data_IF_930055218385
#
_entry.id   IF_930055218385
#
_cell.length_a   1.000
_cell.length_b   1.000
_cell.length_c   1.000
_cell.angle_alpha   90.00
_cell.angle_beta   90.00
_cell.angle_gamma   90.00
#
_symmetry.space_group_name_H-M   'P 1'
#
loop_
_entity.id
_entity.type
_entity.pdbx_description
1 polymer ?
#
# COMPACT_ATOMS: atom_id res chain seq x y z
N UNK A 1 55.93 6.88 25.56
CA UNK A 1 54.06 7.03 25.85
C UNK A 1 53.78 8.39 25.22
N UNK A 2 53.16 8.09 24.39
CA UNK A 2 51.95 8.91 23.51
C UNK A 2 50.99 8.07 22.98
N UNK A 3 49.72 8.08 23.42
CA UNK A 3 48.73 7.38 22.35
C UNK A 3 48.31 8.40 21.66
N UNK A 4 48.40 8.39 20.33
CA UNK A 4 47.29 8.76 19.34
C UNK A 4 46.36 8.48 19.54
N UNK A 5 45.01 9.15 19.85
CA UNK A 5 43.49 8.68 20.24
C UNK A 5 43.56 9.36 18.77
N UNK A 6 42.92 8.29 17.78
CA UNK A 6 42.14 8.44 16.25
C UNK A 6 41.25 8.64 16.78
N UNK A 7 40.40 9.73 16.68
CA UNK A 7 39.03 10.19 16.96
C UNK A 7 38.75 9.92 15.38
N UNK A 8 38.14 8.77 15.07
CA UNK A 8 36.98 8.50 14.48
C UNK A 8 35.86 9.32 14.44
N UNK A 9 35.47 10.03 13.01
CA UNK A 9 34.00 10.32 13.17
C UNK A 9 32.74 9.67 12.94
N UNK A 10 31.88 9.66 14.01
CA UNK A 10 31.21 8.81 14.21
C UNK A 10 30.19 8.96 12.94
N UNK A 11 29.45 7.41 12.52
CA UNK A 11 28.54 7.51 11.35
C UNK A 11 27.81 8.62 11.38
N UNK A 12 27.09 9.37 9.91
CA UNK A 12 26.49 10.45 9.56
C UNK A 12 25.23 10.04 10.15
N UNK A 13 24.10 10.42 11.00
CA UNK A 13 22.84 10.87 11.14
C UNK A 13 21.98 10.98 10.05
N UNK A 14 21.45 10.05 9.11
CA UNK A 14 21.15 10.34 7.68
C UNK A 14 19.44 9.45 7.57
N UNK A 15 19.24 9.43 8.60
CA UNK A 15 17.69 8.51 8.64
C UNK A 15 16.92 8.68 9.44
N UNK A 16 16.99 9.43 10.85
CA UNK A 16 16.15 9.44 11.97
C UNK A 16 14.81 10.38 11.18
N UNK A 17 13.89 9.10 10.44
CA UNK A 17 12.49 9.69 10.68
C UNK A 17 11.42 9.29 10.90
N UNK A 18 10.64 10.03 12.30
CA UNK A 18 9.46 9.76 13.20
C UNK A 18 8.38 9.50 12.62
N UNK A 19 8.20 10.08 11.73
CA UNK A 19 6.98 9.86 10.81
C UNK A 19 7.25 10.20 9.61
N UNK A 20 6.72 9.85 8.56
CA UNK A 20 6.44 10.26 6.97
C UNK A 20 6.27 11.94 7.24
N UNK A 21 6.54 13.05 6.71
CA UNK A 21 5.44 14.12 6.59
C UNK A 21 4.37 14.14 5.76
N UNK A 22 3.33 14.92 5.84
CA UNK A 22 2.15 15.16 4.99
C UNK A 22 2.79 15.57 3.31
N UNK A 23 1.93 15.59 2.41
CA UNK A 23 2.62 15.78 0.56
C UNK A 23 3.74 15.02 0.45
N UNK A 24 4.44 14.29 1.06
CA UNK A 24 5.31 13.20 0.88
C UNK A 24 5.04 12.05 0.26
N UNK A 25 5.46 11.37 -1.27
CA UNK A 25 5.32 9.80 -1.35
C UNK A 25 5.78 8.70 -0.54
N UNK A 26 5.19 7.55 -0.62
CA UNK A 26 5.89 6.41 -0.32
C UNK A 26 5.15 4.96 -1.59
N UNK A 27 6.47 4.65 -1.88
CA UNK A 27 6.57 3.79 -3.54
C UNK A 27 7.00 2.62 -3.04
N UNK A 28 6.57 1.36 -3.50
CA UNK A 28 7.23 0.28 -2.94
C UNK A 28 7.29 -0.89 -4.35
N UNK A 29 8.41 -1.79 -4.20
CA UNK A 29 8.42 -2.18 -5.77
C UNK A 29 9.63 -3.33 -5.19
N UNK A 30 9.94 -4.21 -5.98
CA UNK A 30 11.09 -5.39 -5.67
C UNK A 30 10.72 -5.86 -3.87
N UNK A 31 12.27 -5.54 -3.50
CA UNK A 31 12.32 -5.60 -2.03
C UNK A 31 12.26 -4.67 -0.92
N UNK A 32 11.71 -3.41 -1.87
CA UNK A 32 12.45 -1.71 -1.17
C UNK A 32 11.14 -0.65 -1.38
N UNK A 33 11.22 -0.53 -0.15
CA UNK A 33 10.07 0.56 0.40
C UNK A 33 10.56 2.26 0.44
N UNK A 34 10.63 3.47 0.04
CA UNK A 34 10.98 4.22 -0.45
C UNK A 34 9.88 5.74 0.12
N UNK A 35 10.93 6.66 0.78
CA UNK A 35 9.74 7.69 1.20
C UNK A 35 10.51 8.79 0.11
N UNK A 36 9.84 9.70 -0.63
CA UNK A 36 10.08 10.50 -1.20
C UNK A 36 9.40 11.62 -1.25
N UNK A 37 10.40 12.95 -0.87
CA UNK A 37 9.68 14.20 -0.80
C UNK A 37 9.64 14.70 -2.82
N UNK A 38 8.82 14.97 -2.89
CA UNK A 38 8.44 15.27 -4.84
C UNK A 38 8.66 16.71 -4.89
N UNK A 39 9.00 17.74 -3.68
CA UNK A 39 9.06 19.01 -3.41
C UNK A 39 10.79 19.38 -3.96
N UNK A 40 11.68 18.22 -3.86
CA UNK A 40 13.17 18.61 -3.85
C UNK A 40 13.12 17.95 -5.18
N UNK A 41 12.98 17.32 -5.81
CA UNK A 41 13.57 17.12 -7.26
C UNK A 41 12.65 15.79 -7.99
N UNK A 42 13.09 15.55 -9.25
CA UNK A 42 12.50 14.97 -10.01
C UNK A 42 12.87 13.52 -10.43
N UNK A 43 13.76 12.89 -9.68
CA UNK A 43 14.50 11.74 -9.63
C UNK A 43 15.25 11.12 -8.06
N UNK A 44 15.69 10.08 -8.08
CA UNK A 44 16.41 9.08 -7.18
C UNK A 44 16.97 10.34 -5.85
N UNK A 45 16.95 11.78 -6.04
CA UNK A 45 17.74 12.49 -4.74
C UNK A 45 16.31 13.20 -4.48
N UNK A 46 15.40 13.03 -4.78
CA UNK A 46 14.20 13.13 -4.03
C UNK A 46 13.77 12.16 -2.49
N UNK A 47 14.77 10.97 -2.86
CA UNK A 47 14.41 9.54 -1.65
C UNK A 47 15.14 10.16 -0.55
N UNK A 48 14.58 10.10 0.71
CA UNK A 48 14.65 11.03 1.85
C UNK A 48 14.69 9.55 2.53
N UNK A 49 14.07 8.55 2.82
CA UNK A 49 14.41 7.44 3.31
C UNK A 49 14.06 6.28 2.41
N UNK A 50 14.65 5.03 3.06
CA UNK A 50 14.67 3.95 2.24
C UNK A 50 15.01 2.69 3.36
N UNK A 51 13.50 1.76 3.11
CA UNK A 51 13.67 0.49 3.72
C UNK A 51 14.07 -0.72 2.64
N UNK A 52 15.00 -1.74 3.12
CA UNK A 52 15.14 -3.07 2.38
C UNK A 52 14.45 -4.33 3.02
N UNK A 53 13.93 -5.41 2.73
CA UNK A 53 13.85 -6.36 3.95
C UNK A 53 14.65 -6.68 4.46
N UNK A 54 15.78 -6.94 3.70
CA UNK A 54 17.08 -7.56 4.70
C UNK A 54 17.73 -6.78 5.96
N UNK A 55 17.09 -5.63 6.17
CA UNK A 55 17.46 -4.55 7.15
C UNK A 55 17.25 -5.18 8.37
N UNK A 56 16.11 -5.72 8.23
CA UNK A 56 15.01 -6.13 9.46
C UNK A 56 14.81 -7.51 9.32
N UNK A 57 15.57 -8.65 8.42
CA UNK A 57 15.60 -9.79 8.10
C UNK A 57 15.60 -11.13 9.61
N UNK A 58 16.92 -10.28 10.59
CA UNK A 58 16.95 -11.32 11.97
C UNK A 58 16.01 -10.71 12.85
N UNK A 59 14.91 -9.75 12.57
CA UNK A 59 13.61 -9.76 13.58
C UNK A 59 12.61 -10.33 13.53
N UNK A 60 12.19 -11.50 12.13
CA UNK A 60 11.42 -12.27 12.27
C UNK A 60 11.53 -13.71 11.89
N UNK A 61 11.47 -15.08 11.77
CA UNK A 61 11.52 -16.30 11.41
C UNK A 61 12.31 -15.97 9.92
N UNK A 62 13.39 -16.70 9.36
CA UNK A 62 14.60 -16.88 9.24
C UNK A 62 13.58 -16.86 7.18
N UNK A 63 12.86 -17.91 7.09
CA UNK A 63 11.66 -18.15 5.95
C UNK A 63 11.38 -17.44 5.69
N UNK A 64 10.89 -16.01 6.16
CA UNK A 64 10.01 -14.96 5.47
C UNK A 64 11.59 -13.49 4.90
N UNK A 65 12.34 -14.22 4.51
CA UNK A 65 13.36 -13.79 3.30
C UNK A 65 13.09 -14.38 2.36
N UNK A 66 12.40 -15.54 2.27
CA UNK A 66 11.59 -16.05 0.70
C UNK A 66 10.17 -15.09 0.92
N UNK A 67 9.82 -14.30 1.05
CA UNK A 67 8.14 -13.91 1.11
C UNK A 67 8.05 -12.44 1.26
N UNK A 68 9.71 -11.12 0.69
CA UNK A 68 9.42 -9.97 0.78
C UNK A 68 10.26 -9.56 -0.37
N UNK A 69 10.49 -10.46 -1.42
CA UNK A 69 11.10 -10.33 -2.74
C UNK A 69 10.07 -9.43 -3.93
N UNK A 70 8.94 -9.10 -3.69
CA UNK A 70 8.37 -8.47 -4.50
C UNK A 70 6.91 -7.89 -3.60
N UNK A 71 7.82 -6.44 -3.01
CA UNK A 71 6.49 -5.60 -2.49
C UNK A 71 5.46 -5.34 -3.32
N UNK A 72 4.45 -5.09 -3.37
CA UNK A 72 3.13 -4.45 -3.85
C UNK A 72 2.42 -3.39 -3.43
N UNK A 73 2.38 -3.18 -2.08
CA UNK A 73 1.85 -2.16 -1.45
C UNK A 73 2.76 -1.00 -0.29
N UNK A 74 3.06 -0.42 0.53
CA UNK A 74 3.34 0.33 0.90
C UNK A 74 2.26 1.42 1.86
N UNK A 75 1.32 1.00 2.62
CA UNK A 75 0.28 2.00 3.02
C UNK A 75 1.14 2.76 4.45
N UNK A 76 1.14 4.33 4.14
CA UNK A 76 1.36 4.78 5.71
C UNK A 76 0.10 4.79 6.91
N UNK A 77 0.50 4.65 8.07
CA UNK A 77 -0.81 4.00 8.76
C UNK A 77 0.35 4.36 10.45
N UNK A 78 -0.50 4.06 11.15
CA UNK A 78 -0.68 5.37 12.56
C UNK A 78 0.09 6.75 12.79
N UNK A 79 -0.86 7.41 12.02
CA UNK A 79 -0.81 8.46 11.44
C UNK A 79 0.95 9.11 11.06
N UNK A 80 0.87 8.57 10.21
CA UNK A 80 2.40 8.30 9.22
C UNK A 80 3.71 8.05 9.75
N UNK A 81 3.60 6.80 11.34
CA UNK A 81 4.58 6.39 12.03
C UNK A 81 4.83 5.37 11.38
N UNK A 82 4.45 4.53 10.98
CA UNK A 82 4.49 3.12 10.52
C UNK A 82 3.97 2.75 9.34
N UNK A 83 4.22 1.63 8.20
CA UNK A 83 4.14 1.20 7.02
C UNK A 83 3.42 0.17 6.95
N UNK A 84 2.24 -0.21 6.36
CA UNK A 84 1.73 -1.47 6.43
C UNK A 84 2.28 -1.98 5.12
N UNK A 85 2.94 -3.26 4.87
CA UNK A 85 3.26 -3.49 3.57
C UNK A 85 3.40 -5.16 3.55
N UNK A 86 2.52 -5.15 1.87
CA UNK A 86 2.18 -6.73 1.06
C UNK A 86 3.28 -6.58 0.39
N UNK A 87 3.56 -7.85 0.31
CA UNK A 87 4.61 -8.86 -0.64
C UNK A 87 3.64 -10.05 -1.52
N UNK A 88 3.52 -9.99 -2.67
CA UNK A 88 3.15 -11.02 -3.90
C UNK A 88 3.81 -12.36 -3.41
N UNK A 89 5.05 -12.46 -2.94
CA UNK A 89 5.32 -13.12 -2.68
C UNK A 89 5.60 -13.81 -1.39
N UNK A 90 4.28 -13.62 -0.59
CA UNK A 90 3.79 -14.45 0.03
C UNK A 90 3.86 -13.58 1.72
N UNK A 91 4.09 -12.47 1.89
CA UNK A 91 3.68 -11.97 3.15
C UNK A 91 2.80 -10.55 3.52
N UNK A 92 2.53 -10.11 4.64
CA UNK A 92 2.48 -8.89 5.22
C UNK A 92 3.19 -8.82 6.66
N UNK A 93 3.29 -7.10 6.76
CA UNK A 93 3.97 -6.75 7.99
C UNK A 93 3.20 -5.51 8.43
N UNK A 94 3.97 -4.82 9.19
CA UNK A 94 3.98 -3.90 9.88
C UNK A 94 5.35 -2.94 10.54
N UNK A 95 5.77 -2.00 9.69
CA UNK A 95 6.99 -1.73 10.02
C UNK A 95 6.77 -0.24 10.64
N UNK A 96 7.62 0.14 11.97
CA UNK A 96 7.99 1.28 12.39
C UNK A 96 9.37 1.86 11.38
N UNK A 97 8.98 3.12 11.30
CA UNK A 97 9.51 4.17 10.52
C UNK A 97 11.43 4.16 11.24
N UNK A 98 11.33 4.84 12.22
CA UNK A 98 11.80 5.20 13.02
C UNK A 98 12.97 4.38 13.05
N UNK A 99 12.89 3.47 13.66
CA UNK A 99 13.77 2.26 14.32
C UNK A 99 13.64 0.60 13.07
N UNK A 100 12.88 0.99 12.43
CA UNK A 100 12.91 0.01 11.34
C UNK A 100 12.65 -1.56 11.66
N UNK A 101 11.76 -1.59 12.98
CA UNK A 101 11.40 -2.83 13.97
C UNK A 101 10.07 -3.22 12.91
N UNK A 102 10.08 -4.43 12.56
CA UNK A 102 8.55 -5.33 12.17
C UNK A 102 8.12 -5.59 14.07
N UNK A 103 6.81 -4.47 13.51
CA UNK A 103 5.68 -5.08 14.73
C UNK A 103 4.66 -5.81 14.14
N UNK A 104 4.51 -6.45 13.42
CA UNK A 104 4.00 -7.34 12.81
C UNK A 104 4.29 -8.02 11.44
N UNK A 105 3.59 -9.34 11.74
CA UNK A 105 3.82 -10.22 10.20
C UNK A 105 2.60 -11.21 10.28
N UNK A 106 2.98 -11.70 9.30
CA UNK A 106 1.92 -13.22 8.41
C UNK A 106 2.46 -13.44 7.23
N UNK A 107 1.93 -15.05 7.02
CA UNK A 107 2.37 -15.57 5.89
C UNK A 107 0.90 -15.23 5.54
N UNK A 108 0.52 -14.19 4.40
CA UNK A 108 -0.36 -13.87 3.37
C UNK A 108 0.02 -13.82 1.93
N UNK A 109 -0.73 -15.27 1.35
CA UNK A 109 -0.34 -15.39 -0.16
C UNK A 109 -1.09 -14.76 -1.12
N UNK A 110 0.15 -14.43 -1.96
CA UNK A 110 -0.26 -13.17 -2.66
C UNK A 110 -0.64 -12.38 -2.26
N UNK A 111 -0.54 -11.85 -1.50
CA UNK A 111 -1.08 -10.36 -0.58
C UNK A 111 -0.68 -9.15 -1.48
N UNK A 112 -1.72 -8.08 -2.06
CA UNK A 112 -1.32 -7.04 -3.06
C UNK A 112 -1.91 -5.70 -2.19
N UNK A 113 -2.96 -5.53 -0.96
CA UNK A 113 -2.96 -4.63 -0.53
C UNK A 113 -3.63 -5.42 1.17
N UNK A 114 -3.34 -4.29 1.88
CA UNK A 114 -3.90 -4.34 3.50
C UNK A 114 -4.04 -3.03 3.77
N UNK A 115 -4.96 -3.01 4.67
CA UNK A 115 -5.08 -1.90 5.85
C UNK A 115 -5.69 -2.04 7.17
N UNK A 116 -5.68 -0.80 8.22
CA UNK A 116 -6.12 -1.22 9.25
C UNK A 116 -7.38 -1.02 9.85
N UNK A 117 -7.69 -1.87 10.20
CA UNK A 117 -9.21 -1.85 11.32
C UNK A 117 -9.34 -1.14 12.38
N UNK A 118 -10.27 -0.85 13.12
CA UNK A 118 -10.55 -0.50 14.80
C UNK A 118 -10.16 -1.69 15.32
N UNK A 119 -9.32 -1.43 16.49
CA UNK A 119 -9.14 -2.55 17.56
C UNK A 119 -7.82 -3.04 16.98
N UNK A 120 -6.52 -2.59 16.31
CA UNK A 120 -5.59 -2.80 16.06
C UNK A 120 -5.79 -4.31 15.39
N UNK A 121 -6.64 -4.29 13.67
CA UNK A 121 -6.96 -5.56 13.02
C UNK A 121 -6.41 -5.03 11.92
N UNK A 122 -5.91 -5.73 11.24
CA UNK A 122 -5.48 -6.03 9.86
C UNK A 122 -6.54 -6.34 8.96
N UNK A 123 -6.80 -5.92 8.04
CA UNK A 123 -7.40 -7.05 6.50
C UNK A 123 -6.54 -6.96 5.85
N UNK A 124 -6.40 -8.05 5.14
CA UNK A 124 -5.40 -8.02 3.36
C UNK A 124 -6.15 -9.06 2.79
N UNK A 125 -6.55 -8.45 1.72
CA UNK A 125 -6.67 -8.66 0.51
C UNK A 125 -5.60 -9.79 -0.46
N UNK A 126 -5.87 -11.11 -0.31
CA UNK A 126 -4.77 -12.02 -1.44
C UNK A 126 -4.98 -12.38 -2.27
N UNK A 127 -4.44 -11.98 -3.28
CA UNK A 127 -4.64 -12.32 -4.77
C UNK A 127 -4.33 -13.86 -5.69
N UNK A 128 -4.22 -14.68 -6.57
CA UNK A 128 -4.24 -15.76 -7.51
C UNK A 128 -3.68 -16.75 -6.78
N UNK A 129 -3.65 -17.16 -5.97
CA UNK A 129 -2.68 -18.26 -5.58
C UNK A 129 -3.06 -19.32 -5.10
N UNK A 130 -3.16 -21.08 -4.61
CA UNK A 130 -3.95 -21.70 -4.50
C UNK A 130 -4.65 -21.40 -3.03
N UNK A 131 -3.50 -21.30 -2.22
CA UNK A 131 -4.07 -20.81 -0.63
C UNK A 131 -4.27 -19.30 -0.30
N UNK A 132 -4.37 -18.44 -1.65
CA UNK A 132 -5.09 -16.88 -1.34
C UNK A 132 -6.28 -17.02 -1.98
N UNK A 133 -7.15 -15.74 -3.42
CA UNK A 133 -7.99 -15.68 -3.19
C UNK A 133 -8.87 -15.21 -2.20
N UNK A 134 -7.99 -14.63 -1.31
CA UNK A 134 -9.42 -14.26 0.27
C UNK A 134 -8.89 -12.66 0.82
N UNK A 135 -10.01 -12.56 1.23
CA UNK A 135 -9.82 -11.58 2.53
C UNK A 135 -9.75 -12.03 3.29
N UNK A 136 -8.67 -12.04 4.28
CA UNK A 136 -8.49 -11.76 5.61
C UNK A 136 -8.28 -11.16 6.56
N UNK A 137 -8.33 -11.47 7.90
CA UNK A 137 -8.23 -10.45 8.97
C UNK A 137 -7.13 -11.18 10.05
N UNK A 138 -6.56 -10.23 10.72
CA UNK A 138 -5.72 -10.38 11.56
C UNK A 138 -5.71 -9.42 13.06
N UNK A 139 -5.02 -9.92 13.96
CA UNK A 139 -4.87 -8.73 14.94
C UNK A 139 -3.40 -9.17 15.57
N UNK A 140 -2.94 -6.92 15.53
CA UNK A 140 -1.83 -6.99 15.21
C UNK A 140 -0.50 -7.78 16.75
N UNK A 141 -1.71 -8.45 17.60
CA UNK A 141 -0.73 -8.72 18.88
C UNK A 141 -0.57 -10.54 18.66
N UNK A 142 -1.53 -10.73 17.41
CA UNK A 142 -1.30 -12.53 17.28
C UNK A 142 -0.62 -12.32 16.09
N UNK A 143 0.23 -12.41 15.64
CA UNK A 143 0.65 -12.33 14.48
C UNK A 143 0.40 -14.49 13.50
N UNK A 144 0.68 -14.06 12.57
CA UNK A 144 0.26 -14.98 11.45
C UNK A 144 -0.96 -16.01 11.72
N UNK A 145 -1.61 -15.44 12.51
CA UNK A 145 -3.51 -16.11 12.82
C UNK A 145 -4.62 -15.61 12.50
N UNK A 146 -4.70 -15.90 11.14
CA UNK A 146 -6.04 -15.33 10.56
C UNK A 146 -7.32 -15.60 11.46
N UNK A 147 -7.93 -14.86 12.32
CA UNK A 147 -9.09 -14.61 13.12
C UNK A 147 -10.62 -14.87 11.98
N UNK A 148 -10.34 -14.41 10.52
CA UNK A 148 -11.44 -14.65 9.85
C UNK A 148 -10.92 -14.84 8.70
N UNK A 149 -11.49 -15.10 7.60
CA UNK A 149 -11.25 -15.76 6.07
C UNK A 149 -12.88 -15.60 5.34
N UNK A 150 -12.72 -15.01 4.40
CA UNK A 150 -13.91 -15.03 3.10
C UNK A 150 -13.36 -14.68 2.09
N UNK A 151 -13.71 -15.34 0.44
CA UNK A 151 -13.71 -15.87 -0.41
C UNK A 151 -13.15 -14.36 -0.86
N UNK A 152 -12.36 -14.22 -2.18
CA UNK A 152 -12.20 -12.60 -2.42
C UNK A 152 -11.39 -13.14 -3.86
N UNK A 153 -11.90 -13.56 -4.97
CA UNK A 153 -11.23 -14.30 -6.38
C UNK A 153 -10.13 -12.76 -6.40
N UNK A 154 -9.02 -12.72 -7.07
CA UNK A 154 -8.08 -11.74 -7.77
C UNK A 154 -8.06 -10.86 -6.74
N UNK A 155 -7.85 -10.54 -5.36
CA UNK A 155 -8.16 -9.65 -4.52
C UNK A 155 -6.45 -8.41 -4.71
N UNK A 156 -6.47 -7.44 -4.68
CA UNK A 156 -5.58 -6.19 -5.00
C UNK A 156 -6.30 -4.68 -4.18
N UNK A 157 -7.35 -4.37 -3.60
CA UNK A 157 -7.39 -3.68 -2.93
C UNK A 157 -7.96 -3.73 -1.47
N UNK A 158 -8.00 -2.88 -0.37
CA UNK A 158 -7.94 -3.08 0.87
C UNK A 158 -8.27 -1.40 1.42
N UNK A 159 -9.47 -0.75 1.51
CA UNK A 159 -9.78 0.21 2.56
C UNK A 159 -10.56 0.59 3.46
N UNK A 160 -10.10 1.08 4.61
CA UNK A 160 -11.06 1.58 5.31
C UNK A 160 -11.81 2.82 5.45
N UNK A 161 -13.12 3.03 5.65
CA UNK A 161 -13.85 3.96 6.07
C UNK A 161 -14.06 4.54 7.03
N UNK A 162 -13.07 5.54 7.88
CA UNK A 162 -13.35 5.23 9.27
C UNK A 162 -14.77 5.97 9.25
N UNK A 163 -15.50 7.64 8.79
CA UNK A 163 -16.66 7.60 8.84
C UNK A 163 -18.03 7.08 8.61
N UNK A 164 -17.94 5.34 8.05
CA UNK A 164 -19.19 4.96 7.79
C UNK A 164 -18.46 3.65 8.45
N UNK A 165 -17.55 3.55 8.92
CA UNK A 165 -17.52 2.37 9.90
C UNK A 165 -17.50 0.72 8.68
N UNK A 166 -17.17 1.26 7.28
CA UNK A 166 -16.87 0.21 6.72
C UNK A 166 -15.89 -0.46 5.94
N UNK A 167 -15.28 -1.26 5.50
CA UNK A 167 -13.79 -1.77 4.93
C UNK A 167 -14.73 -2.27 3.37
N UNK A 168 -14.26 -1.86 2.49
CA UNK A 168 -14.11 -1.88 0.76
C UNK A 168 -12.81 -2.63 0.49
N UNK A 169 -13.36 -3.99 -0.40
CA UNK A 169 -12.36 -4.57 -1.02
C UNK A 169 -12.32 -4.95 -2.02
N UNK A 170 -11.62 -5.02 -2.95
CA UNK A 170 -11.42 -4.86 -4.35
C UNK A 170 -11.01 -6.40 -4.53
N UNK A 171 -11.77 -6.67 -5.94
CA UNK A 171 -11.58 -8.03 -6.23
C UNK A 171 -11.37 -8.31 -7.78
N UNK A 172 -11.23 -8.82 -8.26
CA UNK A 172 -11.13 -9.34 -9.93
C UNK A 172 -11.90 -8.42 -10.82
N UNK A 173 -13.39 -8.42 -10.53
CA UNK A 173 -14.24 -7.92 -11.13
C UNK A 173 -15.25 -7.33 -10.10
N UNK A 174 -15.15 -7.24 -8.83
CA UNK A 174 -16.13 -6.85 -8.04
C UNK A 174 -15.35 -5.99 -6.60
N UNK A 175 -16.31 -4.84 -6.30
CA UNK A 175 -16.18 -3.98 -5.21
C UNK A 175 -16.64 -4.57 -4.45
N UNK A 176 -16.54 -4.71 -2.66
CA UNK A 176 -17.21 -5.28 -1.92
C UNK A 176 -17.19 -4.81 -0.82
N UNK A 177 -18.59 -4.61 -0.27
CA UNK A 177 -18.66 -4.04 1.07
C UNK A 177 -18.76 -4.67 2.75
N UNK A 178 -17.88 -4.62 3.73
CA UNK A 178 -17.75 -5.23 4.45
C UNK A 178 -18.11 -4.06 6.24
N UNK A 179 -18.64 -4.43 7.04
CA UNK A 179 -18.55 -4.42 8.33
C UNK A 179 -17.89 -5.42 9.52
N UNK A 180 -17.04 -4.61 9.80
CA UNK A 180 -16.54 -5.37 11.40
C UNK A 180 -18.07 -5.36 12.41
N UNK A 181 -17.90 -6.45 12.93
CA UNK A 181 -18.98 -7.28 13.74
C UNK A 181 -18.29 -6.38 15.11
N UNK A 182 -19.16 -6.51 16.25
CA UNK A 182 -19.11 -5.60 17.68
C UNK A 182 -18.00 -6.57 18.43
N UNK A 183 -18.08 -7.61 17.88
CA UNK A 183 -17.03 -8.15 19.20
C UNK A 183 -15.51 -8.23 18.28
N UNK A 184 -15.84 -7.48 16.76
CA UNK A 184 -13.96 -7.34 16.00
C UNK A 184 -13.41 -9.04 16.02
N UNK A 185 -13.76 -9.36 15.32
CA UNK A 185 -13.41 -11.00 15.75
C UNK A 185 -13.51 -11.45 14.26
N UNK A 186 -14.55 -10.30 13.00
CA UNK A 186 -15.15 -11.05 11.96
C UNK A 186 -15.75 -9.83 11.16
N UNK A 187 -15.63 -10.38 9.98
CA UNK A 187 -16.49 -9.33 8.70
C UNK A 187 -18.18 -9.39 8.49
N UNK A 188 -18.81 -8.90 8.06
CA UNK A 188 -19.96 -9.16 7.61
C UNK A 188 -19.96 -8.26 6.19
N UNK A 189 -20.33 -9.49 5.23
CA UNK A 189 -20.43 -8.78 3.86
C UNK A 189 -21.99 -8.29 3.82
N UNK A 190 -21.81 -6.58 3.28
CA UNK A 190 -23.00 -5.90 2.92
C UNK A 190 -23.43 -5.65 1.47
N UNK A 191 -22.54 -6.02 0.87
CA UNK A 191 -22.69 -5.40 -0.61
C UNK A 191 -21.38 -6.11 -1.32
N UNK A 192 -22.11 -6.45 -2.83
CA UNK A 192 -21.24 -6.59 -3.53
C UNK A 192 -21.89 -6.16 -4.82
N UNK A 193 -20.96 -5.34 -5.60
CA UNK A 193 -20.73 -4.50 -6.99
C UNK A 193 -19.73 -4.30 -7.82
N UNK A 194 -20.32 -5.23 -9.46
CA UNK A 194 -19.05 -5.61 -10.30
C UNK A 194 -18.62 -3.85 -10.82
N UNK A 195 -17.57 -4.15 -11.09
CA UNK A 195 -16.58 -2.70 -11.15
C UNK A 195 -16.60 -2.74 -13.10
N UNK A 196 -16.71 -1.58 -13.54
CA UNK A 196 -16.72 -1.09 -14.77
C UNK A 196 -15.23 -1.85 -14.93
N UNK A 197 -15.08 -3.05 -15.81
CA UNK A 197 -13.94 -3.86 -16.47
C UNK A 197 -13.22 -5.11 -15.51
N UNK A 198 -12.54 -5.65 -15.74
CA UNK A 198 -11.92 -7.08 -15.17
C UNK A 198 -10.08 -6.04 -14.61
N UNK A 199 -9.97 -7.32 -13.60
CA UNK A 199 -8.39 -7.18 -13.12
C UNK A 199 -8.43 -6.05 -12.21
N UNK A 200 -9.53 -5.75 -11.61
CA UNK A 200 -8.62 -4.77 -10.27
C UNK A 200 -7.63 -4.75 -9.80
N UNK A 201 -6.81 -3.36 -9.45
CA UNK A 201 -5.77 -2.89 -9.56
C UNK A 201 -5.07 -2.21 -8.39
N UNK A 202 -6.14 -1.14 -8.22
CA UNK A 202 -5.56 -0.39 -6.63
C UNK A 202 -7.26 -0.05 -6.46
N UNK A 203 -7.36 0.46 -5.44
CA UNK A 203 -8.53 1.05 -4.28
C UNK A 203 -7.97 2.09 -3.25
N UNK A 204 -8.00 3.17 -4.09
CA UNK A 204 -7.48 4.58 -2.87
C UNK A 204 -9.21 5.07 -2.21
N UNK A 205 -9.09 6.09 -1.11
CA UNK A 205 -10.28 6.98 -0.75
C UNK A 205 -9.73 8.21 -1.62
N UNK A 206 -10.99 8.94 -2.09
CA UNK A 206 -10.80 10.33 -1.94
C UNK A 206 -10.99 11.06 -1.61
N UNK A 207 -12.39 10.46 -0.36
CA UNK A 207 -13.01 11.22 1.03
C UNK A 207 -13.57 10.19 1.58
N UNK A 208 -14.58 10.81 2.08
CA UNK A 208 -15.27 9.93 2.91
C UNK A 208 -16.77 9.32 2.31
N UNK A 209 -17.40 9.68 0.88
CA UNK A 209 -18.48 9.05 0.48
C UNK A 209 -17.57 8.78 -1.30
N UNK A 210 -16.58 8.81 -0.92
CA UNK A 210 -16.16 8.18 -2.64
C UNK A 210 -14.82 7.81 -2.32
N UNK A 211 -14.56 6.42 -3.44
CA UNK A 211 -13.44 6.22 -3.50
C UNK A 211 -12.70 5.94 -5.28
N UNK A 212 -11.61 5.95 -5.61
CA UNK A 212 -10.96 5.86 -6.50
C UNK A 212 -10.23 4.77 -6.62
N UNK A 213 -11.45 3.44 -7.77
CA UNK A 213 -10.68 2.09 -8.27
C UNK A 213 -10.19 2.16 -9.70
N UNK A 214 -8.83 1.73 -9.65
CA UNK A 214 -8.52 1.34 -11.14
C UNK A 214 -8.44 -0.49 -11.40
N UNK A 215 -8.94 -0.70 -12.66
CA UNK A 215 -8.89 -2.15 -13.03
C UNK A 215 -7.79 -2.36 -14.25
N UNK A 216 -7.77 -3.44 -14.99
CA UNK A 216 -6.35 -3.15 -16.90
C UNK A 216 -6.51 -1.54 -17.10
N UNK A 217 -7.72 -1.78 -17.83
CA UNK A 217 -7.96 -0.61 -18.80
C UNK A 217 -8.78 0.38 -18.39
N UNK A 218 -9.57 0.79 -16.75
CA UNK A 218 -9.99 1.69 -16.32
C UNK A 218 -9.76 2.17 -15.31
N UNK A 219 -10.23 3.81 -15.16
CA UNK A 219 -10.03 4.65 -13.61
C UNK A 219 -11.55 4.78 -13.91
N UNK A 220 -11.76 4.60 -12.40
CA UNK A 220 -13.48 4.89 -12.06
C UNK A 220 -13.41 5.91 -10.78
N UNK A 221 -14.37 6.88 -10.54
CA UNK A 221 -14.62 7.43 -9.40
C UNK A 221 -15.81 6.13 -8.83
N UNK A 222 -16.04 5.43 -7.76
CA UNK A 222 -17.61 5.34 -6.91
C UNK A 222 -18.09 5.74 -6.12
N UNK A 223 -19.07 6.57 -5.84
CA UNK A 223 -19.92 7.20 -5.12
C UNK A 223 -20.32 5.76 -4.19
N UNK A 224 -20.35 6.29 -3.06
CA UNK A 224 -20.37 4.87 -2.56
C UNK A 224 -21.92 4.95 -1.97
N UNK A 225 -22.67 6.38 -1.75
CA UNK A 225 -24.33 6.36 -1.39
C UNK A 225 -25.36 6.11 -2.46
N UNK A 226 -24.28 6.11 -3.97
CA UNK A 226 -25.63 6.17 -5.07
C UNK A 226 -25.04 4.43 -5.32
N UNK A 227 -23.88 4.41 -4.83
CA UNK A 227 -23.34 2.96 -5.56
C UNK A 227 -23.13 2.81 -7.22
N UNK A 228 -22.43 4.02 -7.53
CA UNK A 228 -22.26 4.20 -9.12
C UNK A 228 -21.04 4.49 -9.16
N UNK A 229 -20.42 3.91 -10.32
CA UNK A 229 -18.96 4.34 -10.85
C UNK A 229 -19.28 5.00 -12.08
N UNK A 230 -18.19 6.20 -11.83
CA UNK A 230 -18.11 7.11 -13.31
C UNK A 230 -16.82 7.18 -13.68
N UNK A 231 -16.52 7.02 -14.74
CA UNK A 231 -15.56 6.81 -15.45
C UNK A 231 -14.18 8.24 -14.65
N UNK A 232 -13.26 8.08 -14.62
CA UNK A 232 -12.08 9.29 -13.87
C UNK A 232 -11.48 9.50 -15.00
N UNK A 233 -12.05 10.65 -15.65
CA UNK A 233 -11.75 11.57 -16.72
C UNK A 233 -10.12 11.73 -16.96
N UNK A 234 -9.43 12.14 -15.83
CA UNK A 234 -7.92 12.34 -16.10
C UNK A 234 -7.14 11.44 -16.64
N UNK A 235 -7.83 10.33 -16.46
CA UNK A 235 -7.12 8.88 -16.74
C UNK A 235 -7.71 8.01 -17.95
N UNK A 236 -8.83 8.49 -18.45
CA UNK A 236 -9.77 7.74 -19.27
C UNK A 236 -8.80 7.00 -20.38
N UNK A 237 -8.00 7.86 -20.90
CA UNK A 237 -7.22 6.99 -21.76
C UNK A 237 -5.52 6.48 -21.42
N UNK A 238 -5.59 6.10 -20.09
CA UNK A 238 -4.87 5.61 -19.47
C UNK A 238 -4.70 3.79 -19.12
N UNK A 239 -3.83 3.03 -19.87
CA UNK A 239 -4.09 1.62 -19.12
C UNK A 239 -2.86 1.20 -18.27
N UNK A 240 -3.32 0.26 -17.47
CA UNK A 240 -1.94 -0.88 -16.87
C UNK A 240 -1.90 0.65 -15.65
N UNK A 241 -3.06 1.16 -15.02
CA UNK A 241 -2.57 2.10 -14.07
C UNK A 241 -2.51 0.93 -13.25
N UNK A 242 -1.58 1.06 -12.30
CA UNK A 242 -0.81 -0.22 -10.89
C UNK A 242 -1.42 0.64 -9.48
N UNK A 243 -1.19 1.81 -9.36
CA UNK A 243 -1.82 2.42 -8.35
C UNK A 243 -2.45 3.81 -8.93
N UNK A 244 -3.40 4.35 -8.14
CA UNK A 244 -3.76 5.75 -8.26
C UNK A 244 -4.58 6.38 -6.82
N UNK A 245 -4.33 7.62 -6.57
CA UNK A 245 -4.29 8.62 -5.94
C UNK A 245 -4.51 9.91 -5.99
N UNK A 246 -6.10 10.57 -5.72
CA UNK A 246 -6.69 11.45 -5.97
C UNK A 246 -7.30 12.98 -4.79
N UNK A 247 -6.66 13.39 -5.07
CA UNK A 247 -7.20 14.79 -3.75
C UNK A 247 -8.08 15.89 -4.55
N UNK A 248 -9.62 15.41 -4.28
CA UNK A 248 -10.49 16.39 -5.08
C UNK A 248 -10.58 18.10 -4.67
N UNK A 249 -9.67 18.65 -3.60
CA UNK A 249 -9.71 19.70 -3.05
C UNK A 249 -8.80 20.36 -4.06
N UNK A 250 -7.61 19.98 -4.17
CA UNK A 250 -6.36 20.58 -5.54
C UNK A 250 -6.23 19.65 -5.82
N UNK A 251 -6.96 18.91 -7.11
CA UNK A 251 -7.20 18.39 -8.07
C UNK A 251 -5.68 17.63 -8.39
N UNK A 252 -4.74 17.19 -7.03
CA UNK A 252 -3.60 16.80 -7.34
C UNK A 252 -4.08 14.58 -7.64
N UNK A 253 -3.51 15.01 -8.57
CA UNK A 253 -3.32 13.18 -9.00
C UNK A 253 -1.85 12.80 -8.97
N UNK A 254 -1.73 11.57 -8.33
CA UNK A 254 -0.29 10.59 -7.60
C UNK A 254 -0.81 9.18 -8.65
N UNK A 255 -0.01 8.81 -8.97
CA UNK A 255 -0.32 7.54 -10.29
C UNK A 255 1.13 6.86 -10.45
N UNK A 256 0.92 5.42 -10.70
CA UNK A 256 1.53 4.39 -11.36
C UNK A 256 1.39 3.74 -12.61
N UNK A 257 1.58 3.76 -13.59
CA UNK A 257 1.27 3.06 -15.11
C UNK A 257 2.34 1.60 -15.09
N UNK A 258 2.24 0.33 -15.38
CA UNK A 258 3.26 -0.17 -15.90
C UNK A 258 3.54 -0.24 -17.65
N UNK A 259 4.89 0.14 -17.68
CA UNK A 259 5.73 0.35 -18.70
C UNK A 259 6.17 -1.02 -19.44
N UNK A 260 7.33 -1.49 -18.28
CA UNK A 260 7.72 -2.60 -18.83
C UNK A 260 6.92 -4.04 -19.11
N UNK A 261 6.29 -4.62 -17.70
CA UNK A 261 5.61 -5.57 -17.64
C UNK A 261 4.72 -5.38 -16.23
N UNK A 262 4.14 -5.89 -15.29
CA UNK A 262 4.10 -5.22 -14.05
C UNK A 262 4.45 -4.02 -13.39
N UNK A 263 5.50 -3.67 -13.79
CA UNK A 263 6.49 -2.73 -12.60
C UNK A 263 6.74 -1.03 -14.32
N UNK A 264 6.93 -0.13 -13.52
CA UNK A 264 7.65 1.17 -14.08
C UNK A 264 8.82 1.51 -13.23
N UNK A 265 9.63 2.65 -13.78
CA UNK A 265 10.47 3.28 -12.77
C UNK A 265 9.93 4.66 -12.52
N UNK A 266 8.90 5.00 -12.93
CA UNK A 266 8.06 6.49 -12.73
C UNK A 266 7.29 6.81 -12.20
N UNK A 267 7.14 7.73 -11.21
CA UNK A 267 6.00 8.10 -10.98
C UNK A 267 5.04 9.59 -11.39
N UNK A 268 3.88 9.57 -11.37
CA UNK A 268 3.30 10.79 -12.32
C UNK A 268 2.65 11.28 -11.69
N UNK A 269 2.53 12.65 -11.79
CA UNK A 269 2.06 13.15 -11.33
C UNK A 269 0.87 14.60 -11.97
N UNK A 270 -0.05 15.22 -11.90
CA UNK A 270 -0.44 16.32 -12.93
C UNK A 270 -1.29 16.96 -11.38
N UNK A 271 -1.05 18.53 -11.41
CA UNK A 271 -1.54 19.68 -10.66
C UNK A 271 -0.63 20.37 -9.25
N UNK A 272 0.62 20.01 -9.89
CA UNK A 272 1.54 20.47 -10.96
C UNK A 272 1.77 19.31 -11.96
N UNK A 273 2.29 19.10 -13.36
CA UNK A 273 2.76 18.10 -13.73
C UNK A 273 4.32 17.94 -13.15
N UNK A 274 4.48 16.58 -13.07
CA UNK A 274 5.78 16.00 -12.54
C UNK A 274 5.62 14.69 -12.84
N UNK A 275 6.88 14.26 -13.25
CA UNK A 275 7.64 12.70 -13.38
C UNK A 275 9.00 12.98 -12.37
N UNK A 276 8.95 11.93 -11.11
CA UNK A 276 9.68 11.46 -10.45
C UNK A 276 10.38 10.15 -11.17
N UNK A 277 11.63 9.94 -11.49
CA UNK A 277 12.59 8.79 -11.91
C UNK A 277 13.01 7.81 -10.75
N UNK A 278 13.21 6.76 -10.76
CA UNK A 278 13.58 6.16 -9.75
C UNK A 278 14.11 4.52 -10.69
N UNK A 279 15.50 4.92 -11.29
CA UNK A 279 15.85 3.71 -12.20
C UNK A 279 16.24 2.86 -10.96
N UNK A 280 16.10 2.78 -9.53
CA UNK A 280 16.60 1.76 -8.95
C UNK A 280 15.97 0.85 -8.44
N UNK A 281 14.34 1.02 -8.52
CA UNK A 281 13.22 0.39 -8.12
C UNK A 281 12.35 -0.12 -9.30
N UNK A 282 12.42 -1.71 -9.48
CA UNK A 282 11.05 -1.72 -10.46
C UNK A 282 9.33 -1.81 -9.44
N UNK A 283 9.06 -0.20 -9.49
CA UNK A 283 7.68 0.47 -8.93
C UNK A 283 6.38 -0.48 -9.20
N UNK A 284 6.08 -0.37 -8.45
CA UNK A 284 4.38 -1.20 -8.55
C UNK A 284 3.53 0.10 -8.22
N UNK A 285 3.56 0.62 -6.46
CA UNK A 285 2.29 1.22 -6.22
C UNK A 285 2.99 2.51 -5.50
N UNK A 286 2.78 3.59 -5.53
CA UNK A 286 2.30 4.73 -4.60
C UNK A 286 1.57 4.74 -3.91
N UNK A 287 1.53 5.94 -2.14
CA UNK A 287 0.81 5.88 -2.18
C UNK A 287 1.68 7.56 -1.25
N UNK A 288 -0.22 8.84 -1.17
CA UNK A 288 0.47 9.95 -0.61
C UNK A 288 -0.02 10.24 0.56
N UNK A 289 1.16 10.34 1.82
CA UNK A 289 0.66 10.79 2.83
C UNK A 289 -0.08 12.28 3.40
N UNK A 290 -1.45 12.10 3.74
CA UNK A 290 -2.10 13.19 4.12
C UNK A 290 -1.95 13.21 5.55
#
# INVERSE_FOLDING_TARGET
MLWAIIILPRLTNGQQLPQIPKGYWIACGDDKVLIINPSISSDSSAVIWKWQFKESADQIPEEYSNYFKSIDECKPVFANKKILITSSTGATCLLNIADKKIEFYAKTPMAHSADLLPGHLVAVANSTHPKGNSLELYRLEQPEKPIYKDSLYSGHGVVWNNKLQQLFVLGYDDLRTYRLTEAKNSLTLVNTIKIPGLGGHDLSLIDDDRLLVSSTDAVAIFSINERKFDPFIPLADTHHIKSVNWNAKTNRLVYTKAEESWWTFNIYATSPNQKVHIPTLKLYKVRVCY
#
